data_IF_271525966019
#
_entry.id   IF_271525966019
#
_cell.length_a   1.000
_cell.length_b   1.000
_cell.length_c   1.000
_cell.angle_alpha   90.00
_cell.angle_beta   90.00
_cell.angle_gamma   90.00
#
_symmetry.space_group_name_H-M   'P 1'
#
loop_
_entity.id
_entity.type
_entity.pdbx_description
1 polymer ?
#
# COMPACT_ATOMS: atom_id res chain seq x y z
N UNK A 1 -8.82 0.52 4.10
CA UNK A 1 -8.70 -0.33 3.26
C UNK A 1 -9.55 -1.75 2.50
N UNK A 2 -9.54 -2.29 2.02
CA UNK A 2 -10.73 -2.98 1.61
C UNK A 2 -10.12 -4.38 0.70
N UNK A 3 -10.40 -5.31 1.18
CA UNK A 3 -10.30 -6.95 0.89
C UNK A 3 -11.62 -7.50 0.33
N UNK A 4 -11.48 -8.33 -0.64
CA UNK A 4 -12.68 -8.66 -1.48
C UNK A 4 -12.13 -10.35 -1.15
N UNK A 5 -13.25 -11.43 -1.02
CA UNK A 5 -13.19 -12.51 -0.71
C UNK A 5 -14.14 -13.54 -1.48
N UNK A 6 -14.85 -12.92 -2.59
CA UNK A 6 -15.89 -13.61 -3.60
C UNK A 6 -16.19 -12.23 -4.36
N UNK A 7 -17.35 -12.29 -5.53
CA UNK A 7 -17.93 -11.21 -6.07
C UNK A 7 -18.43 -10.50 -5.46
N UNK A 8 -19.35 -10.83 -3.77
CA UNK A 8 -20.31 -9.57 -3.29
C UNK A 8 -19.80 -9.63 -1.92
N UNK A 9 -18.43 -10.29 -1.78
CA UNK A 9 -18.10 -10.58 -0.49
C UNK A 9 -16.93 -10.19 0.18
N UNK A 10 -16.66 -8.85 1.09
CA UNK A 10 -15.40 -8.20 1.34
C UNK A 10 -15.42 -7.55 2.59
N UNK A 11 -14.35 -7.56 3.37
CA UNK A 11 -14.16 -6.65 4.43
C UNK A 11 -13.50 -5.03 4.08
N UNK A 12 -14.04 -4.30 5.06
CA UNK A 12 -13.32 -3.16 4.83
C UNK A 12 -13.03 -2.12 6.31
N UNK A 13 -12.73 -1.11 6.57
CA UNK A 13 -12.33 -0.65 7.37
C UNK A 13 -11.98 1.12 6.48
N UNK A 14 -12.38 2.14 7.69
CA UNK A 14 -11.73 3.44 7.52
C UNK A 14 -11.79 3.89 8.91
N UNK A 15 -10.81 4.85 8.94
CA UNK A 15 -10.29 5.89 10.12
C UNK A 15 -10.46 6.93 9.82
N UNK A 16 -10.60 7.93 10.51
CA UNK A 16 -11.06 9.18 9.99
C UNK A 16 -10.92 9.78 11.44
N UNK A 17 -11.04 11.01 11.70
CA UNK A 17 -10.75 11.81 13.11
C UNK A 17 -12.20 11.50 13.67
N UNK A 18 -13.52 11.06 13.18
CA UNK A 18 -14.63 10.94 13.93
C UNK A 18 -14.34 9.26 14.43
N UNK A 19 -13.94 8.59 14.08
CA UNK A 19 -13.28 7.46 14.47
C UNK A 19 -12.87 6.35 13.85
N UNK A 20 -12.81 5.27 14.10
CA UNK A 20 -12.91 3.82 13.05
C UNK A 20 -14.40 3.33 12.94
N UNK A 21 -14.33 2.73 11.57
CA UNK A 21 -15.80 2.28 10.89
C UNK A 21 -15.28 0.93 10.38
N UNK A 22 -15.42 -0.26 10.51
CA UNK A 22 -15.11 -1.25 9.46
C UNK A 22 -16.14 -1.97 9.83
N UNK A 23 -16.66 -3.26 8.62
CA UNK A 23 -17.75 -3.84 7.59
C UNK A 23 -17.55 -5.05 6.72
N UNK A 24 -18.21 -6.11 7.38
CA UNK A 24 -17.79 -7.44 6.96
C UNK A 24 -18.93 -7.83 6.20
N UNK A 25 -19.13 -7.75 5.02
CA UNK A 25 -19.87 -7.79 3.85
C UNK A 25 -19.99 -9.42 3.48
N UNK A 26 -21.29 -10.63 3.78
CA UNK A 26 -21.15 -11.92 3.02
C UNK A 26 -22.39 -12.28 1.79
N UNK A 27 -21.69 -12.15 1.05
CA UNK A 27 -22.57 -12.41 -0.29
C UNK A 27 -22.56 -13.86 -0.74
N UNK A 28 -22.31 -13.84 -2.28
CA UNK A 28 -22.23 -15.48 -2.21
C UNK A 28 -21.41 -15.99 -2.31
N UNK A 29 -20.87 -17.08 -1.45
CA UNK A 29 -19.95 -17.54 -0.58
C UNK A 29 -19.84 -19.23 -1.21
N UNK A 30 -18.65 -19.90 -1.68
CA UNK A 30 -18.82 -21.19 -1.58
C UNK A 30 -19.19 -22.18 -0.32
N UNK A 31 -19.79 -22.89 -0.59
CA UNK A 31 -20.39 -24.31 0.41
C UNK A 31 -19.36 -24.52 1.53
N UNK A 32 -17.62 -24.50 1.35
CA UNK A 32 -16.98 -24.61 2.14
C UNK A 32 -17.10 -23.75 3.31
N UNK A 33 -17.74 -22.62 3.17
CA UNK A 33 -18.12 -21.31 4.09
C UNK A 33 -18.68 -21.43 4.79
N UNK A 34 -19.85 -21.99 4.53
CA UNK A 34 -21.07 -22.33 5.18
C UNK A 34 -21.74 -22.76 6.71
N UNK A 35 -20.61 -23.48 7.02
CA UNK A 35 -20.59 -23.90 8.82
C UNK A 35 -19.73 -22.31 9.21
N UNK A 36 -18.97 -21.74 8.42
CA UNK A 36 -18.38 -20.15 9.28
C UNK A 36 -19.71 -19.40 9.13
N UNK A 37 -20.41 -18.86 8.02
CA UNK A 37 -21.50 -18.35 8.04
C UNK A 37 -23.25 -18.46 8.87
N UNK A 38 -23.01 -19.90 8.98
CA UNK A 38 -24.32 -20.64 10.30
C UNK A 38 -23.61 -20.05 11.57
N UNK A 39 -22.10 -20.04 11.52
CA UNK A 39 -21.75 -19.51 13.12
C UNK A 39 -22.44 -18.43 13.31
N UNK A 40 -22.02 -17.16 12.55
CA UNK A 40 -21.61 -16.15 12.68
C UNK A 40 -22.98 -15.17 12.54
N UNK A 41 -23.81 -15.79 11.14
CA UNK A 41 -25.38 -15.07 10.63
C UNK A 41 -26.10 -14.66 11.35
N UNK A 42 -26.20 -14.74 13.20
CA UNK A 42 -26.99 -13.87 13.95
C UNK A 42 -26.53 -12.74 14.55
N UNK A 43 -25.02 -12.36 14.05
CA UNK A 43 -24.40 -10.86 14.13
C UNK A 43 -24.73 -9.94 13.15
N UNK A 44 -25.33 -10.47 11.74
CA UNK A 44 -25.12 -9.70 10.34
C UNK A 44 -26.97 -9.48 10.71
N UNK A 45 -26.80 -8.24 10.05
CA UNK A 45 -27.53 -7.59 9.14
C UNK A 45 -28.45 -8.20 8.30
N UNK A 46 -29.52 -8.95 7.99
CA UNK A 46 -29.91 -9.62 6.02
C UNK A 46 -29.89 -8.42 5.51
N UNK A 47 -29.65 -8.12 4.86
CA UNK A 47 -30.29 -7.34 3.23
C UNK A 47 -30.04 -7.99 1.85
N UNK A 48 -31.69 -7.88 1.29
CA UNK A 48 -32.00 -8.09 0.51
C UNK A 48 -31.91 -6.77 -0.72
N UNK A 49 -30.92 -6.86 -1.29
CA UNK A 49 -30.84 -5.76 -2.76
C UNK A 49 -31.10 -6.84 -3.80
N UNK A 50 -32.47 -7.08 -4.23
CA UNK A 50 -33.05 -7.73 -5.19
C UNK A 50 -32.86 -9.12 -5.04
N UNK A 51 -32.17 -9.80 -6.05
CA UNK A 51 -31.86 -11.29 -6.54
C UNK A 51 -31.01 -11.79 -5.30
N UNK A 52 -30.04 -11.12 -5.02
CA UNK A 52 -28.87 -11.19 -4.38
C UNK A 52 -28.96 -11.12 -2.46
N UNK A 53 -29.13 -12.20 -2.04
CA UNK A 53 -29.07 -12.27 -0.27
C UNK A 53 -27.44 -11.99 0.06
N UNK A 54 -27.60 -10.46 1.19
CA UNK A 54 -26.28 -10.60 1.83
C UNK A 54 -26.85 -9.93 3.35
N UNK A 55 -25.50 -10.27 3.73
CA UNK A 55 -25.32 -10.31 5.26
C UNK A 55 -24.17 -9.38 5.74
N UNK A 56 -24.74 -8.36 6.08
CA UNK A 56 -23.55 -7.33 6.51
C UNK A 56 -23.45 -7.26 8.45
N UNK A 57 -22.26 -7.25 8.78
CA UNK A 57 -22.14 -6.72 10.10
C UNK A 57 -21.64 -5.34 9.69
N UNK A 58 -21.43 -4.59 10.51
CA UNK A 58 -20.82 -2.93 10.52
C UNK A 58 -20.57 -2.27 11.95
N UNK A 59 -19.38 -2.25 12.18
CA UNK A 59 -19.15 -1.67 13.75
C UNK A 59 -18.60 -0.24 13.13
N UNK A 60 -18.71 0.67 14.34
CA UNK A 60 -18.35 2.01 14.85
C UNK A 60 -17.99 2.34 16.35
N UNK A 61 -16.55 2.48 16.67
CA UNK A 61 -15.85 3.17 17.11
C UNK A 61 -15.23 4.57 16.86
N UNK A 62 -16.63 5.54 17.88
CA UNK A 62 -16.17 6.88 17.63
C UNK A 62 -14.93 7.64 18.37
N UNK A 63 -14.52 8.60 18.11
CA UNK A 63 -13.05 9.14 19.11
C UNK A 63 -13.71 9.30 20.24
N UNK A 64 -14.88 9.58 20.84
CA UNK A 64 -15.58 9.99 22.11
C UNK A 64 -15.56 8.67 22.91
N UNK A 65 -15.53 7.60 22.50
CA UNK A 65 -15.35 6.15 23.25
C UNK A 65 -17.08 5.24 22.54
N UNK A 66 -17.75 6.06 21.93
CA UNK A 66 -19.01 5.66 21.44
C UNK A 66 -19.11 4.33 20.67
N UNK A 67 -19.76 3.31 20.98
CA UNK A 67 -19.34 2.31 20.22
C UNK A 67 -21.07 1.77 19.30
N UNK A 68 -21.35 1.61 17.99
CA UNK A 68 -22.13 1.47 17.37
C UNK A 68 -21.95 -0.18 16.81
N UNK A 69 -23.40 -0.92 16.25
CA UNK A 69 -23.32 -1.84 15.73
C UNK A 69 -24.81 -2.15 14.71
N UNK A 70 -24.11 -2.26 13.44
CA UNK A 70 -25.01 -2.85 12.75
C UNK A 70 -25.39 -1.76 12.56
N UNK A 71 -24.65 -0.45 12.30
CA UNK A 71 -25.41 0.87 11.84
C UNK A 71 -25.88 0.92 10.39
N UNK A 72 -27.50 1.02 10.38
CA UNK A 72 -28.15 1.08 9.01
C UNK A 72 -27.37 1.95 7.86
N UNK A 73 -27.32 1.19 7.04
CA UNK A 73 -25.87 1.59 5.81
C UNK A 73 -25.84 3.50 5.64
N UNK A 74 -24.52 3.15 6.48
CA UNK A 74 -24.15 4.92 7.36
C UNK A 74 -23.43 5.47 5.46
N UNK A 75 -23.02 4.78 4.21
CA UNK A 75 -22.39 5.04 3.08
C UNK A 75 -23.23 4.29 2.32
N UNK A 76 -23.63 5.97 1.99
CA UNK A 76 -24.08 5.62 0.04
C UNK A 76 -22.59 5.90 -0.79
N UNK A 77 -22.93 4.94 -1.95
CA UNK A 77 -21.47 4.51 -2.78
C UNK A 77 -20.34 5.66 -3.11
N UNK A 78 -19.77 5.74 -1.99
CA UNK A 78 -18.46 6.65 -2.11
C UNK A 78 -17.33 6.32 -2.63
N UNK A 79 -16.99 6.07 -4.16
CA UNK A 79 -16.23 5.30 -4.25
C UNK A 79 -15.78 3.63 -4.42
N UNK A 80 -16.46 3.09 -4.92
CA UNK A 80 -15.93 1.75 -5.62
C UNK A 80 -14.70 2.28 -6.28
N UNK A 81 -13.08 2.10 -5.35
CA UNK A 81 -12.15 1.70 -6.23
C UNK A 81 -12.77 1.04 -7.18
N UNK A 82 -12.93 1.34 -8.31
CA UNK A 82 -13.10 0.21 -9.51
C UNK A 82 -11.83 -0.76 -9.20
N UNK A 83 -12.20 -2.12 -9.02
CA UNK A 83 -10.75 -2.96 -8.93
C UNK A 83 -9.58 -2.53 -10.01
N UNK A 84 -9.98 -1.60 -10.94
CA UNK A 84 -9.09 -1.21 -12.02
C UNK A 84 -8.75 0.53 -11.70
N UNK A 85 -8.98 1.31 -11.05
CA UNK A 85 -8.73 2.44 -10.73
C UNK A 85 -7.01 2.83 -9.69
N UNK A 86 -6.83 1.35 -9.38
CA UNK A 86 -5.59 1.56 -8.59
C UNK A 86 -4.21 0.80 -9.29
N UNK A 87 -4.49 0.52 -10.52
CA UNK A 87 -3.83 -0.42 -11.46
C UNK A 87 -3.73 0.40 -12.74
N UNK A 88 -2.67 0.78 -13.43
CA UNK A 88 -2.04 1.52 -14.24
C UNK A 88 -2.04 0.48 -15.75
N UNK A 89 -1.74 -0.67 -15.51
CA UNK A 89 -1.62 -1.58 -16.02
C UNK A 89 -0.97 -2.82 -15.54
N UNK A 90 -0.86 -3.69 -16.03
CA UNK A 90 -0.78 -5.43 -15.42
C UNK A 90 1.17 -5.40 -14.72
N UNK A 91 1.19 -5.79 -13.81
CA UNK A 91 1.94 -5.85 -12.71
C UNK A 91 3.60 -6.59 -12.97
N UNK A 92 4.46 -5.60 -12.60
CA UNK A 92 5.58 -6.82 -13.15
C UNK A 92 5.82 -8.27 -11.93
N UNK A 93 5.50 -9.37 -12.38
CA UNK A 93 6.34 -10.30 -11.63
C UNK A 93 7.17 -11.07 -12.41
N UNK A 94 8.40 -11.53 -11.68
CA UNK A 94 9.34 -12.41 -12.51
C UNK A 94 9.79 -13.53 -11.46
N UNK A 95 9.62 -14.76 -11.47
CA UNK A 95 10.09 -15.56 -10.71
C UNK A 95 11.52 -16.00 -10.37
N UNK A 96 12.00 -15.84 -11.38
CA UNK A 96 13.75 -16.60 -11.74
C UNK A 96 14.57 -15.11 -12.47
N UNK A 97 14.36 -13.81 -12.01
CA UNK A 97 15.24 -12.80 -12.90
C UNK A 97 16.47 -12.85 -11.34
N UNK A 98 17.47 -12.47 -12.38
CA UNK A 98 19.02 -12.13 -12.05
C UNK A 98 19.40 -10.95 -11.77
N UNK A 99 18.75 -9.87 -11.15
CA UNK A 99 19.39 -8.33 -11.75
C UNK A 99 20.62 -8.28 -10.52
N UNK A 100 20.89 -7.59 -11.82
CA UNK A 100 22.43 -6.78 -11.62
C UNK A 100 22.30 -5.94 -10.34
N UNK A 101 23.69 -6.77 -9.20
CA UNK A 101 23.92 -5.89 -8.30
C UNK A 101 24.98 -4.50 -8.55
N UNK A 102 24.15 -3.95 -7.58
CA UNK A 102 25.06 -2.38 -7.80
C UNK A 102 25.50 -2.03 -6.51
N UNK A 103 26.56 -1.15 -6.44
CA UNK A 103 27.44 -0.85 -5.18
C UNK A 103 26.13 0.78 -4.81
N UNK A 104 26.55 1.51 -3.55
CA UNK A 104 26.42 2.39 -3.38
C UNK A 104 26.50 3.57 -3.98
N UNK A 105 28.26 3.12 -4.29
CA UNK A 105 28.85 4.29 -5.03
C UNK A 105 28.19 4.17 -6.25
N UNK A 106 27.87 3.40 -6.96
CA UNK A 106 27.47 3.17 -8.87
C UNK A 106 26.11 3.78 -8.06
N UNK A 107 25.25 3.67 -7.41
CA UNK A 107 23.54 4.02 -7.38
C UNK A 107 24.04 5.34 -6.89
N UNK A 108 24.80 6.24 -6.27
CA UNK A 108 25.28 7.63 -5.81
C UNK A 108 25.52 8.46 -7.35
N UNK A 109 26.61 7.76 -8.03
CA UNK A 109 26.55 8.45 -9.41
C UNK A 109 25.90 7.68 -10.20
N UNK A 110 25.05 7.09 -10.48
CA UNK A 110 23.69 7.27 -11.37
C UNK A 110 22.97 8.61 -10.82
N UNK A 111 22.86 8.40 -9.85
CA UNK A 111 21.74 9.52 -9.16
C UNK A 111 22.00 11.35 -9.55
N UNK A 112 23.76 11.12 -9.50
CA UNK A 112 23.72 12.46 -9.82
C UNK A 112 23.92 13.09 -10.97
N UNK A 113 24.45 11.80 -12.07
CA UNK A 113 24.59 11.87 -13.48
C UNK A 113 23.52 11.11 -14.01
N UNK A 114 22.17 11.00 -14.15
CA UNK A 114 21.21 10.38 -14.57
C UNK A 114 20.06 11.43 -14.76
N UNK A 115 18.96 11.17 -15.38
CA UNK A 115 17.46 11.18 -15.07
C UNK A 115 16.72 10.09 -14.42
N UNK A 116 16.89 10.65 -12.86
CA UNK A 116 16.06 9.34 -11.97
C UNK A 116 14.87 10.51 -11.55
N UNK A 117 13.73 9.18 -11.25
CA UNK A 117 12.54 9.24 -10.62
C UNK A 117 12.71 8.63 -9.36
N UNK A 118 12.04 8.75 -8.29
CA UNK A 118 12.04 8.24 -6.85
C UNK A 118 10.74 7.24 -6.47
N UNK A 119 10.83 6.06 -6.17
CA UNK A 119 9.82 5.31 -5.79
C UNK A 119 9.37 4.48 -4.75
N UNK A 120 8.37 5.30 -3.68
CA UNK A 120 8.43 4.63 -2.48
C UNK A 120 7.63 3.64 -2.07
N UNK A 121 7.26 2.37 -1.37
CA UNK A 121 6.82 1.89 -1.20
C UNK A 121 7.29 1.66 0.87
N UNK A 122 5.92 0.42 1.32
CA UNK A 122 5.45 0.75 3.11
C UNK A 122 6.80 0.75 3.53
N UNK A 123 7.87 -0.25 3.01
CA UNK A 123 9.52 -0.69 3.65
C UNK A 123 10.35 0.76 4.17
N UNK A 124 10.09 1.85 3.81
CA UNK A 124 10.63 2.98 3.67
C UNK A 124 10.37 3.32 5.58
N UNK A 125 8.65 2.82 5.37
CA UNK A 125 8.23 3.64 7.43
C UNK A 125 8.08 2.56 8.30
N UNK A 126 8.99 1.58 8.09
CA UNK A 126 8.96 0.25 9.05
C UNK A 126 9.49 0.56 9.92
N UNK A 127 10.38 1.17 9.84
CA UNK A 127 11.73 1.75 11.35
C UNK A 127 11.10 2.78 11.86
N UNK A 128 9.78 3.47 11.56
CA UNK A 128 8.98 4.51 12.29
C UNK A 128 7.78 3.81 13.50
N UNK A 129 7.82 2.45 12.99
CA UNK A 129 6.76 1.83 13.61
C UNK A 129 5.53 2.03 12.70
N UNK A 130 5.34 2.47 11.48
CA UNK A 130 4.30 2.39 10.98
C UNK A 130 4.60 0.74 9.98
N UNK A 131 3.38 -0.20 10.31
CA UNK A 131 3.08 -1.33 9.58
C UNK A 131 3.12 -1.20 8.42
N UNK A 132 4.29 -2.24 7.67
CA UNK A 132 3.64 -2.66 6.38
C UNK A 132 2.79 -3.52 5.75
N UNK A 133 2.55 -4.18 4.80
CA UNK A 133 1.07 -4.65 4.36
C UNK A 133 1.12 -5.97 5.56
N UNK A 134 2.18 -7.16 5.77
CA UNK A 134 2.16 -8.06 6.30
C UNK A 134 2.37 -7.79 7.86
N UNK A 135 2.41 -6.90 8.65
CA UNK A 135 2.58 -6.38 9.72
C UNK A 135 1.23 -5.63 10.16
N UNK A 136 0.96 -5.34 9.15
CA UNK A 136 -0.52 -4.94 9.39
C UNK A 136 -1.88 -6.29 9.46
N UNK A 137 -1.78 -6.96 8.48
CA UNK A 137 -2.34 -8.60 8.51
C UNK A 137 -1.81 -8.83 10.29
N UNK A 138 -0.63 -9.19 10.39
CA UNK A 138 -0.10 -9.57 12.00
C UNK A 138 -0.95 -9.09 13.02
N UNK A 139 -1.08 -7.94 13.07
CA UNK A 139 -1.59 -6.77 14.11
C UNK A 139 -3.10 -7.03 14.23
N UNK A 140 -3.67 -7.03 12.75
CA UNK A 140 -5.46 -7.30 12.81
C UNK A 140 -5.51 -8.78 13.27
N UNK A 141 -4.61 -10.01 12.92
CA UNK A 141 -5.06 -10.99 13.32
C UNK A 141 -5.60 -11.92 12.12
N UNK A 142 -5.64 -10.76 10.68
CA UNK A 142 -5.92 -11.83 9.66
C UNK A 142 -5.47 -12.42 9.04
N UNK A 143 -5.67 -13.56 8.34
CA UNK A 143 -4.93 -14.87 7.45
C UNK A 143 -5.25 -14.09 6.10
N UNK A 144 -4.11 -15.08 5.48
CA UNK A 144 -4.52 -14.96 3.69
C UNK A 144 -5.13 -15.71 2.75
N UNK A 145 -5.20 -15.49 1.89
CA UNK A 145 -6.26 -16.79 0.90
C UNK A 145 -7.09 -17.20 1.75
N UNK A 146 -7.60 -18.88 1.81
CA UNK A 146 -9.05 -19.33 2.12
C UNK A 146 -8.99 -19.19 3.51
N UNK A 147 -8.52 -18.66 4.06
CA UNK A 147 -8.21 -18.95 5.98
C UNK A 147 -8.29 -17.18 6.39
N UNK A 148 -8.19 -16.52 5.08
CA UNK A 148 -8.76 -14.84 5.85
C UNK A 148 -10.14 -14.63 5.80
N UNK A 149 -11.01 -15.31 5.32
CA UNK A 149 -12.08 -15.40 6.26
C UNK A 149 -12.82 -15.86 7.42
N UNK A 150 -12.05 -16.76 8.09
CA UNK A 150 -12.14 -17.30 8.89
C UNK A 150 -11.53 -16.19 10.00
N UNK A 151 -10.40 -15.64 9.91
CA UNK A 151 -9.66 -14.91 10.77
C UNK A 151 -10.87 -13.59 10.77
N UNK A 152 -11.47 -13.39 10.28
CA UNK A 152 -12.25 -12.39 10.89
C UNK A 152 -13.40 -12.47 11.88
N UNK A 153 -13.74 -13.70 12.71
CA UNK A 153 -14.31 -13.73 13.86
C UNK A 153 -13.56 -13.20 14.89
N UNK A 154 -12.65 -13.16 15.18
CA UNK A 154 -12.29 -11.79 16.34
C UNK A 154 -12.54 -10.82 15.68
N UNK A 155 -12.93 -10.42 14.95
CA UNK A 155 -13.53 -9.09 14.61
C UNK A 155 -15.12 -8.76 15.19
N UNK A 156 -15.49 -10.05 14.64
CA UNK A 156 -16.93 -10.17 15.60
C UNK A 156 -17.20 -10.45 16.64
N UNK A 157 -16.30 -10.85 17.12
CA UNK A 157 -16.42 -11.33 19.03
C UNK A 157 -16.03 -10.07 19.44
N UNK A 158 -15.18 -9.34 19.09
CA UNK A 158 -14.33 -8.26 20.05
C UNK A 158 -13.98 -7.42 19.14
N UNK A 159 -15.25 -6.82 18.42
CA UNK A 159 -15.43 -5.30 17.96
C UNK A 159 -14.17 -4.27 17.93
N UNK A 160 -14.44 -4.31 19.74
CA UNK A 160 -13.30 -2.75 19.71
C UNK A 160 -12.26 -3.06 20.34
N UNK A 161 -11.77 -4.46 20.34
CA UNK A 161 -10.23 -4.76 20.30
C UNK A 161 -9.95 -4.52 18.89
N UNK A 162 -10.63 -4.77 18.12
CA UNK A 162 -10.15 -4.57 16.39
C UNK A 162 -10.12 -3.53 16.06
N UNK A 163 -11.28 -2.75 16.50
CA UNK A 163 -11.27 -1.34 16.45
C UNK A 163 -9.85 -0.68 16.95
N UNK A 164 -9.61 -0.67 17.86
CA UNK A 164 -8.21 -0.43 18.39
C UNK A 164 -6.77 -0.45 17.65
N UNK A 165 -7.03 -1.68 17.16
CA UNK A 165 -5.82 -2.11 16.29
C UNK A 165 -5.92 -0.83 15.11
N UNK A 166 -7.08 -0.97 14.63
CA UNK A 166 -6.90 -0.19 13.13
C UNK A 166 -6.80 1.28 13.41
N UNK A 167 -7.40 1.75 14.34
CA UNK A 167 -7.09 2.78 15.41
C UNK A 167 -5.07 3.51 15.51
N UNK A 168 -4.58 2.22 16.30
CA UNK A 168 -3.32 2.59 16.38
C UNK A 168 -2.63 2.49 15.03
N UNK A 169 -3.06 1.36 13.54
CA UNK A 169 -2.24 1.60 12.67
C UNK A 169 -2.51 2.93 11.84
N UNK A 170 -3.76 3.84 12.08
CA UNK A 170 -4.36 5.49 11.75
C UNK A 170 -3.25 6.04 12.13
N UNK A 171 -2.99 6.66 13.82
CA UNK A 171 -2.29 7.30 14.41
C UNK A 171 -1.16 6.79 14.19
N UNK A 172 -0.25 5.63 14.03
CA UNK A 172 0.75 5.55 13.37
C UNK A 172 1.27 5.94 11.81
N UNK A 173 0.15 6.22 10.90
CA UNK A 173 0.31 6.64 9.70
C UNK A 173 0.49 8.15 9.56
N UNK A 174 -0.44 8.88 10.45
CA UNK A 174 -0.43 10.33 10.66
C UNK A 174 0.49 10.90 11.59
N UNK A 175 0.83 10.00 12.75
CA UNK A 175 1.98 10.70 14.13
C UNK A 175 2.90 10.50 13.96
N UNK A 176 3.66 9.35 13.09
CA UNK A 176 4.95 8.82 13.40
C UNK A 176 5.59 10.21 12.65
N UNK A 177 7.08 10.20 13.58
CA UNK A 177 8.28 10.81 12.79
C UNK A 177 8.80 10.42 11.20
N UNK A 178 9.06 10.71 10.40
CA UNK A 178 9.78 10.43 9.21
C UNK A 178 10.66 9.64 10.29
N UNK A 179 11.82 8.50 8.92
CA UNK A 179 12.38 8.16 9.20
C UNK A 179 14.00 9.28 8.61
N UNK A 180 15.38 8.28 8.79
CA UNK A 180 16.42 8.81 8.26
C UNK A 180 16.41 8.73 6.86
N UNK A 181 15.97 7.77 6.50
CA UNK A 181 15.39 6.96 4.83
C UNK A 181 14.42 8.63 4.32
N UNK A 182 13.58 9.12 4.81
CA UNK A 182 12.88 9.73 4.25
C UNK A 182 13.14 11.17 4.18
N UNK A 183 13.52 11.76 5.17
CA UNK A 183 15.03 12.87 5.31
C UNK A 183 15.77 13.21 4.09
N UNK A 184 16.74 11.84 4.29
CA UNK A 184 17.39 11.80 3.01
C UNK A 184 17.40 11.97 1.15
N UNK A 185 16.03 10.85 1.16
CA UNK A 185 15.20 11.10 0.26
C UNK A 185 14.82 12.51 0.16
N UNK A 186 14.06 13.05 0.89
CA UNK A 186 13.66 14.54 0.18
C UNK A 186 14.82 15.54 0.01
N UNK A 187 15.93 15.10 0.48
CA UNK A 187 17.14 16.28 0.07
C UNK A 187 17.44 16.09 -1.04
N UNK A 188 17.48 14.13 -1.52
CA UNK A 188 18.01 13.80 -2.62
C UNK A 188 16.69 14.36 -3.80
N UNK A 189 15.54 14.31 -3.49
CA UNK A 189 14.44 14.62 -4.63
C UNK A 189 14.24 16.14 -5.02
N UNK A 190 15.21 17.34 -3.98
CA UNK A 190 15.13 18.22 -4.17
C UNK A 190 16.77 18.86 -5.23
N UNK A 191 17.50 18.07 -4.91
CA UNK A 191 19.16 17.94 -5.52
C UNK A 191 18.23 17.49 -7.00
N UNK A 192 17.79 16.70 -7.09
CA UNK A 192 16.99 16.24 -8.85
C UNK A 192 16.00 16.53 -9.57
N UNK A 193 15.61 17.88 -8.01
CA UNK A 193 14.31 19.05 -9.04
C UNK A 193 12.94 17.65 -9.19
N UNK A 194 12.77 16.63 -8.53
CA UNK A 194 12.16 15.92 -8.90
C UNK A 194 11.10 15.66 -8.10
N UNK A 195 9.69 15.56 -8.15
CA UNK A 195 8.07 14.75 -7.22
C UNK A 195 9.11 13.66 -7.09
N UNK A 196 8.67 13.45 -5.76
CA UNK A 196 8.58 11.75 -4.93
C UNK A 196 7.31 10.84 -5.81
N UNK A 197 7.77 9.58 -5.40
CA UNK A 197 6.42 8.96 -6.18
C UNK A 197 6.13 8.25 -4.89
N UNK A 198 4.86 7.64 -4.30
CA UNK A 198 4.50 6.90 -3.59
C UNK A 198 3.78 6.27 -3.21
N UNK A 199 3.71 5.08 -3.32
CA UNK A 199 2.22 3.83 -2.75
C UNK A 199 1.87 3.89 -1.38
N UNK A 200 2.61 4.91 -0.19
CA UNK A 200 2.16 4.43 0.93
C UNK A 200 1.03 5.55 1.60
N UNK A 201 0.16 5.35 2.34
CA UNK A 201 -0.91 5.82 2.70
C UNK A 201 -0.50 6.63 4.07
N UNK A 202 0.38 6.58 4.34
CA UNK A 202 0.88 7.46 6.03
C UNK A 202 1.61 8.68 5.27
N UNK A 203 1.96 10.23 6.33
CA UNK A 203 2.40 10.97 6.11
C UNK A 203 3.69 11.38 6.27
N UNK A 204 4.66 10.51 6.21
CA UNK A 204 5.87 10.74 6.86
C UNK A 204 6.19 11.16 6.42
N UNK A 205 6.25 11.41 4.59
CA UNK A 205 7.02 12.47 3.66
C UNK A 205 6.49 13.58 3.70
N UNK A 206 5.47 13.56 4.14
CA UNK A 206 4.63 15.25 4.54
C UNK A 206 5.29 16.06 5.61
N UNK A 207 5.66 14.88 6.60
CA UNK A 207 5.68 15.48 7.84
C UNK A 207 7.99 15.49 7.83
N UNK A 208 8.28 14.92 6.84
CA UNK A 208 9.69 15.37 6.29
C UNK A 208 9.70 16.55 5.37
N UNK A 209 8.74 17.05 5.12
CA UNK A 209 8.88 18.64 4.17
C UNK A 209 8.59 18.17 2.84
N UNK A 210 8.53 17.35 2.13
CA UNK A 210 7.84 16.87 0.84
C UNK A 210 6.35 16.21 0.44
N UNK A 211 5.51 16.72 -0.68
CA UNK A 211 4.72 16.65 -0.67
C UNK A 211 4.66 15.73 -2.24
N UNK A 212 4.76 14.42 -1.62
CA UNK A 212 5.02 13.23 -2.94
C UNK A 212 3.54 13.17 -3.45
N UNK A 213 3.75 12.24 -4.89
CA UNK A 213 2.25 12.09 -5.36
C UNK A 213 2.39 10.49 -5.62
N UNK A 214 1.12 10.24 -4.86
CA UNK A 214 0.24 9.33 -4.55
C UNK A 214 0.06 8.88 -5.48
N UNK A 215 0.14 7.46 -6.38
CA UNK A 215 -0.12 6.63 -7.40
C UNK A 215 -1.88 6.79 -7.27
N UNK A 216 -2.32 7.36 -8.09
CA UNK A 216 -3.46 7.45 -8.75
C UNK A 216 -4.11 6.87 -10.00
N UNK A 217 -3.69 5.32 -10.34
CA UNK A 217 -3.81 5.51 -11.96
C UNK A 217 -5.10 5.81 -12.73
N UNK A 218 -5.92 6.33 -12.08
CA UNK A 218 -6.70 7.16 -13.04
C UNK A 218 -6.06 7.99 -13.96
N UNK A 219 -6.08 9.27 -12.51
CA UNK A 219 -4.77 10.75 -13.39
C UNK A 219 -3.76 9.94 -13.92
N UNK A 220 -3.40 8.80 -13.77
CA UNK A 220 -1.73 8.11 -14.34
C UNK A 220 -2.02 8.23 -15.95
N UNK A 221 -3.34 7.35 -16.15
CA UNK A 221 -4.20 7.35 -17.17
C UNK A 221 -4.45 7.97 -18.48
N UNK A 222 -4.82 9.40 -17.75
CA UNK A 222 -5.39 9.95 -18.62
C UNK A 222 -4.92 11.55 -18.63
N UNK A 223 -3.64 11.96 -17.31
CA UNK A 223 -2.85 12.92 -17.56
C UNK A 223 -1.59 12.93 -17.84
N UNK A 224 -1.42 11.89 -17.67
CA UNK A 224 0.41 11.31 -17.86
C UNK A 224 0.53 10.72 -18.98
N UNK A 225 1.57 11.84 -20.04
CA UNK A 225 1.74 11.04 -21.26
C UNK A 225 3.04 10.62 -21.21
N UNK A 226 3.70 9.10 -21.91
CA UNK A 226 4.46 7.72 -22.11
C UNK A 226 5.90 8.80 -21.89
N UNK A 227 6.09 10.29 -22.87
CA UNK A 227 7.00 11.25 -23.08
C UNK A 227 7.69 11.51 -21.53
N UNK A 228 6.50 12.08 -20.84
CA UNK A 228 7.19 12.37 -19.08
C UNK A 228 7.62 11.48 -18.78
N UNK A 229 7.32 10.21 -19.16
CA UNK A 229 8.30 8.53 -18.27
C UNK A 229 9.39 8.47 -18.89
N UNK A 230 9.23 8.51 -20.17
CA UNK A 230 10.39 8.28 -21.13
C UNK A 230 11.42 9.46 -20.91
N UNK A 231 11.31 10.56 -20.16
CA UNK A 231 12.38 11.28 -19.92
C UNK A 231 13.64 10.15 -18.63
N UNK A 232 13.28 9.75 -18.24
CA UNK A 232 13.31 9.02 -16.81
C UNK A 232 14.48 7.65 -17.39
N UNK A 233 16.30 7.62 -16.91
CA UNK A 233 16.53 6.77 -17.41
C UNK A 233 16.58 6.10 -16.43
N UNK A 234 16.44 6.16 -15.30
CA UNK A 234 15.99 5.12 -14.20
C UNK A 234 14.88 5.20 -12.95
N UNK A 235 14.08 4.36 -12.74
CA UNK A 235 12.93 4.40 -11.26
C UNK A 235 14.02 3.91 -10.49
N UNK A 236 14.08 4.70 -9.35
CA UNK A 236 15.07 4.23 -7.86
C UNK A 236 13.80 3.99 -7.04
N UNK A 237 13.52 2.82 -6.96
CA UNK A 237 12.47 1.88 -6.05
C UNK A 237 13.01 2.29 -4.42
N UNK A 238 12.14 2.83 -3.51
CA UNK A 238 13.02 2.31 -1.95
C UNK A 238 11.86 1.99 -0.87
N UNK A 239 12.00 0.34 -0.56
CA UNK A 239 11.50 -0.14 0.42
C UNK A 239 9.78 -0.43 -0.37
N UNK A 240 10.32 -1.02 -1.61
CA UNK A 240 9.01 -1.39 -2.45
C UNK A 240 9.53 -2.99 -2.93
N UNK A 241 8.01 -4.03 -2.46
CA UNK A 241 8.47 -4.99 -2.37
C UNK A 241 7.62 -5.70 -3.86
N UNK A 242 6.96 -4.92 -4.19
CA UNK A 242 5.31 -5.15 -4.78
C UNK A 242 4.95 -4.29 -6.22
N UNK A 243 4.90 -4.44 -7.56
CA UNK A 243 4.52 -3.20 -8.27
C UNK A 243 3.18 -3.68 -8.58
N UNK A 244 2.38 -3.29 -7.17
CA UNK A 244 0.87 -3.36 -7.27
C UNK A 244 -0.35 -2.57 -7.57
N UNK A 245 0.44 -1.80 -8.12
CA UNK A 245 -0.19 -0.40 -9.06
C UNK A 245 0.15 -0.89 -10.33
N UNK A 246 1.18 -1.41 -10.97
CA UNK A 246 1.38 -1.71 -12.03
C UNK A 246 2.38 -0.43 -12.94
N UNK A 247 2.70 0.26 -11.83
CA UNK A 247 3.34 1.86 -12.11
C UNK A 247 4.53 1.71 -12.69
N UNK A 248 5.43 0.49 -12.45
CA UNK A 248 6.40 -0.36 -13.12
C UNK A 248 6.39 -0.63 -14.30
N UNK A 249 5.72 -1.51 -14.16
CA UNK A 249 5.17 -2.01 -15.79
C UNK A 249 4.89 -1.09 -16.63
N UNK A 250 4.23 -0.03 -16.77
CA UNK A 250 3.67 1.37 -17.32
C UNK A 250 4.77 1.86 -17.59
N UNK A 251 5.57 2.36 -16.71
CA UNK A 251 7.24 3.30 -17.27
C UNK A 251 7.64 2.27 -18.02
N UNK A 252 8.36 0.95 -17.78
CA UNK A 252 8.33 0.38 -19.33
C UNK A 252 8.39 0.35 -20.66
N UNK A 253 6.76 -0.35 -20.58
CA UNK A 253 6.06 0.33 -21.60
C UNK A 253 5.76 1.63 -22.37
N UNK A 254 5.94 2.62 -21.58
CA UNK A 254 6.15 3.82 -22.18
C UNK A 254 8.28 4.06 -22.72
N UNK A 255 9.02 3.85 -21.46
CA UNK A 255 10.35 3.50 -21.54
C UNK A 255 10.93 2.15 -21.68
N UNK A 256 10.96 1.35 -22.80
CA UNK A 256 11.64 0.14 -22.83
C UNK A 256 13.07 -0.03 -22.87
N UNK A 257 14.24 0.98 -22.76
CA UNK A 257 15.59 1.22 -22.33
C UNK A 257 15.69 1.51 -20.82
N UNK A 258 14.38 2.16 -20.27
CA UNK A 258 14.71 2.53 -18.84
C UNK A 258 15.03 1.36 -17.67
N UNK A 259 15.51 2.06 -16.86
CA UNK A 259 16.19 0.90 -15.93
C UNK A 259 15.32 1.19 -14.61
N UNK A 260 15.66 0.25 -13.63
CA UNK A 260 14.92 -0.01 -12.30
C UNK A 260 16.08 -0.59 -11.21
N UNK A 261 15.88 0.40 -10.17
CA UNK A 261 17.18 0.09 -9.47
C UNK A 261 16.24 -0.36 -8.38
N UNK A 262 16.30 -1.17 -7.54
CA UNK A 262 15.68 -0.90 -6.04
C UNK A 262 16.91 -0.74 -5.04
N UNK A 263 16.45 -0.61 -3.65
CA UNK A 263 16.96 -0.78 -2.81
C UNK A 263 16.01 -0.94 -1.81
N UNK A 264 16.42 -1.97 -1.26
CA UNK A 264 15.94 -2.96 -0.56
C UNK A 264 16.58 -4.08 0.63
N UNK A 265 15.82 -4.98 1.44
CA UNK A 265 16.33 -5.84 2.00
C UNK A 265 16.61 -6.98 1.28
N UNK A 266 15.93 -7.60 0.79
CA UNK A 266 15.68 -8.40 -0.02
C UNK A 266 15.33 -8.39 -1.73
N UNK A 267 15.52 -8.79 -2.87
CA UNK A 267 15.08 -8.80 -3.83
C UNK A 267 13.78 -8.55 -4.36
N UNK A 268 13.08 -7.77 -4.82
CA UNK A 268 11.81 -7.08 -5.31
C UNK A 268 11.44 -8.21 -6.08
N UNK A 269 10.01 -8.78 -6.22
CA UNK A 269 9.93 -9.67 -7.59
C UNK A 269 9.41 -9.10 -9.03
N UNK A 270 9.30 -7.78 -9.02
CA UNK A 270 9.21 -6.76 -9.73
C UNK A 270 10.17 -6.64 -10.86
N UNK A 271 11.79 -6.76 -10.41
CA UNK A 271 13.11 -6.35 -11.01
C UNK A 271 13.38 -7.88 -12.65
N UNK A 272 14.01 -7.46 -13.30
CA UNK A 272 14.01 -7.93 -14.41
C UNK A 272 15.32 -8.25 -14.41
N UNK A 273 15.87 -9.26 -15.26
CA UNK A 273 17.51 -9.75 -15.59
C UNK A 273 18.55 -8.31 -15.93
N UNK A 274 17.49 -7.13 -16.48
CA UNK A 274 17.85 -5.61 -16.82
C UNK A 274 18.31 -4.88 -16.21
N UNK A 275 17.30 -5.06 -14.71
CA UNK A 275 17.08 -3.78 -13.65
C UNK A 275 18.79 -4.75 -13.17
N UNK A 276 18.63 -3.19 -11.62
CA UNK A 276 19.31 -3.50 -10.86
C UNK A 276 18.51 -3.52 -9.86
N UNK A 277 19.64 -4.17 -8.62
CA UNK A 277 19.69 -4.14 -7.14
C UNK A 277 20.30 -3.58 -6.07
N UNK A 278 20.60 -2.98 -4.87
CA UNK A 278 21.08 -3.02 -4.10
C UNK A 278 20.69 -3.22 -2.60
N UNK A 279 21.47 -4.11 -2.23
CA UNK A 279 20.77 -4.94 -0.71
C UNK A 279 21.10 -4.07 0.13
N UNK A 280 20.69 -3.71 1.17
CA UNK A 280 20.63 -2.92 2.88
C UNK A 280 19.49 -2.36 3.09
N UNK A 281 19.86 -1.91 4.66
CA UNK A 281 18.87 -0.87 5.42
C UNK A 281 18.70 0.03 4.64
N UNK A 282 17.54 0.64 4.68
CA UNK A 282 17.02 2.24 3.71
C UNK A 282 17.93 3.10 4.53
N UNK A 283 17.15 2.84 6.10
CA UNK A 283 18.04 3.85 6.81
C UNK A 283 19.46 4.43 7.12
N UNK A 284 20.03 3.35 6.49
CA UNK A 284 21.96 3.67 6.10
C UNK A 284 22.11 3.60 4.94
N UNK A 285 21.66 3.17 4.00
CA UNK A 285 22.02 2.81 2.49
C UNK A 285 21.48 4.54 1.79
N UNK A 286 20.02 4.89 2.35
CA UNK A 286 19.73 6.34 1.45
C UNK A 286 20.75 7.39 1.93
N UNK A 287 20.66 7.74 3.94
CA UNK A 287 21.34 8.77 4.10
C UNK A 287 23.29 8.47 3.91
N UNK A 288 23.58 7.28 3.39
CA UNK A 288 24.87 7.33 2.90
C UNK A 288 24.87 8.37 1.37
N UNK A 289 24.01 8.28 0.86
CA UNK A 289 24.21 8.46 -0.94
C UNK A 289 24.22 9.67 -1.04
N UNK A 290 22.91 10.15 -0.06
CA UNK A 290 22.45 11.79 0.34
C UNK A 290 23.37 12.40 0.74
N UNK A 291 24.59 12.16 1.46
CA UNK A 291 25.60 12.91 1.93
C UNK A 291 26.72 13.15 0.80
N UNK A 292 26.90 11.71 0.21
CA UNK A 292 28.02 11.41 -0.94
C UNK A 292 27.63 12.56 -2.47
N UNK A 293 26.11 12.75 -2.42
CA UNK A 293 25.60 13.57 -3.21
C UNK A 293 25.92 15.69 -3.31
N UNK A 294 24.92 15.50 -1.99
CA UNK A 294 24.87 16.76 -1.59
C UNK A 294 25.81 17.53 -0.21
N UNK A 295 26.70 16.46 0.16
CA UNK A 295 27.45 17.05 1.02
C UNK A 295 28.76 17.37 0.43
#
# INVERSE_FOLDING_TARGET
>A
MRWNFGETSHFRFISDNDGVYFEICLGNLPDIYSDFVSRVKNKFIENTNGESQQFIFSYKLKSNGTEEINIPQCFQEERRPDEYSYIVTNRRVFENASPRYVSQDELSLIIRNRNVLFYTGAGISLASGVPGMNELYNLLGLEIGEKFLFSLENALEKPREFASKILAFHKACLFSAPTKAHIALKELAIFKNVRLLTENLDCLHEASGVYPYRIDAKHLREEIECECLAQFDYIICIGLNYDDHGFLGWYKKCNPHGKIIAVDLQQPSYLGNEDFLVIGDLQEVIPSIQKKIVE
#
